data_IF_859976216355
#
_entry.id   IF_859976216355
#
_cell.length_a   1.000
_cell.length_b   1.000
_cell.length_c   1.000
_cell.angle_alpha   90.00
_cell.angle_beta   90.00
_cell.angle_gamma   90.00
#
_symmetry.space_group_name_H-M   'P 1'
#
loop_
_entity.id
_entity.type
_entity.pdbx_description
1 polymer ?
#
# COMPACT_ATOMS: atom_id res chain seq x y z
N UNK A 1 -16.82 5.27 19.03
CA UNK A 1 -15.61 5.24 19.07
C UNK A 1 -14.46 6.72 18.22
N UNK A 2 -13.54 6.71 18.44
CA UNK A 2 -12.83 7.90 17.83
C UNK A 2 -11.95 6.97 16.81
N UNK A 3 -11.52 7.19 15.89
CA UNK A 3 -10.38 6.47 14.76
C UNK A 3 -9.53 6.02 15.70
N UNK A 4 -8.32 6.88 16.69
CA UNK A 4 -7.56 6.22 17.26
C UNK A 4 -8.08 4.74 17.95
N UNK A 5 -9.14 4.82 18.95
CA UNK A 5 -9.90 3.74 19.59
C UNK A 5 -9.97 2.99 18.73
N UNK A 6 -10.40 3.18 17.32
CA UNK A 6 -10.57 1.89 16.57
C UNK A 6 -9.35 1.09 15.69
N UNK A 7 -8.46 2.04 15.95
CA UNK A 7 -7.24 1.26 15.23
C UNK A 7 -6.27 0.61 16.98
N UNK A 8 -6.88 0.66 17.69
CA UNK A 8 -6.33 0.12 18.73
C UNK A 8 -7.01 -1.28 19.62
N UNK A 9 -8.53 -1.42 18.53
CA UNK A 9 -9.23 -2.91 18.57
C UNK A 9 -8.58 -3.90 18.38
N UNK A 10 -8.15 -4.90 19.74
CA UNK A 10 -6.98 -6.10 18.77
C UNK A 10 -7.85 -6.94 18.10
N UNK A 11 -9.51 -7.45 18.10
CA UNK A 11 -9.72 -8.51 17.32
C UNK A 11 -10.27 -7.40 15.86
N UNK A 12 -9.12 -7.78 14.56
CA UNK A 12 -9.86 -6.62 13.38
C UNK A 12 -11.33 -7.35 13.06
N UNK A 13 -11.27 -8.68 13.24
CA UNK A 13 -13.11 -8.70 12.67
C UNK A 13 -14.48 -7.84 13.61
N UNK A 14 -14.19 -7.44 14.55
CA UNK A 14 -14.86 -6.65 15.32
C UNK A 14 -14.95 -4.61 14.61
N UNK A 15 -13.34 -4.71 14.31
CA UNK A 15 -13.65 -3.38 13.14
C UNK A 15 -14.53 -3.35 11.66
N UNK A 16 -14.21 -4.72 11.34
CA UNK A 16 -14.51 -4.93 10.08
C UNK A 16 -15.81 -4.68 10.25
N UNK A 17 -16.54 -5.46 11.19
CA UNK A 17 -18.18 -5.74 11.45
C UNK A 17 -18.35 -4.27 11.86
N UNK A 18 -17.99 -3.33 12.29
CA UNK A 18 -18.49 -2.14 12.56
C UNK A 18 -18.56 -1.22 11.96
N UNK A 19 -17.56 -1.16 10.54
CA UNK A 19 -17.21 -0.88 9.50
C UNK A 19 -18.58 -0.69 8.46
N UNK A 20 -19.39 -1.31 8.72
CA UNK A 20 -20.52 -1.57 8.18
C UNK A 20 -22.21 -0.29 8.28
N UNK A 21 -21.38 0.40 9.60
CA UNK A 21 -22.54 1.34 10.07
C UNK A 21 -21.59 2.59 10.55
N UNK A 22 -20.29 2.49 10.98
CA UNK A 22 -19.28 3.95 11.67
C UNK A 22 -18.17 4.02 10.23
N UNK A 23 -18.00 5.34 9.96
CA UNK A 23 -17.53 5.48 9.17
C UNK A 23 -15.97 5.50 9.80
N UNK A 24 -15.74 5.80 11.05
CA UNK A 24 -14.10 5.83 11.84
C UNK A 24 -13.88 4.40 11.39
N UNK A 25 -14.58 3.65 11.93
CA UNK A 25 -14.49 1.94 11.86
C UNK A 25 -14.01 1.28 10.82
N UNK A 26 -14.64 2.12 9.33
CA UNK A 26 -14.13 1.80 8.36
C UNK A 26 -12.86 2.78 7.84
N UNK A 27 -12.54 3.91 7.86
CA UNK A 27 -11.09 4.32 7.96
C UNK A 27 -10.34 3.57 8.54
N UNK A 28 -10.44 2.93 9.79
CA UNK A 28 -9.34 2.11 10.47
C UNK A 28 -9.37 0.69 10.01
N UNK A 29 -9.87 0.46 9.67
CA UNK A 29 -10.43 -0.99 8.90
C UNK A 29 -9.36 -0.58 7.55
N UNK A 30 -9.75 0.44 6.61
CA UNK A 30 -9.08 0.50 5.43
C UNK A 30 -6.98 0.25 6.10
N UNK A 31 -7.07 1.45 6.83
CA UNK A 31 -5.86 2.19 7.61
C UNK A 31 -4.99 0.99 7.61
N UNK A 32 -5.67 0.03 8.48
CA UNK A 32 -5.08 -1.74 8.80
C UNK A 32 -4.48 -2.39 7.57
N UNK A 33 -5.80 -2.63 6.73
CA UNK A 33 -5.52 -3.44 5.51
C UNK A 33 -4.12 -2.97 4.57
N UNK A 34 -4.06 -1.33 4.70
CA UNK A 34 -3.09 -0.89 3.93
C UNK A 34 -1.48 -1.20 4.76
N UNK A 35 -1.61 -0.92 5.95
CA UNK A 35 -0.66 -1.13 6.70
C UNK A 35 -0.05 -2.33 6.59
N UNK A 36 -0.93 -3.76 6.87
CA UNK A 36 -1.11 -4.76 6.79
C UNK A 36 0.02 -5.24 5.00
N UNK A 37 -0.74 -4.57 4.19
CA UNK A 37 -0.58 -5.02 2.56
C UNK A 37 1.58 -4.62 2.35
N UNK A 38 1.22 -3.47 2.99
CA UNK A 38 3.06 -2.62 3.34
C UNK A 38 3.88 -3.21 3.89
N UNK A 39 3.45 -3.98 5.15
CA UNK A 39 4.27 -4.92 5.63
C UNK A 39 4.84 -5.90 4.90
N UNK A 40 3.77 -7.21 4.28
CA UNK A 40 3.66 -8.08 3.30
C UNK A 40 4.82 -7.82 2.34
N UNK A 41 4.68 -6.81 1.98
CA UNK A 41 5.59 -6.46 0.57
C UNK A 41 7.14 -5.97 1.03
N UNK A 42 6.76 -5.70 2.42
CA UNK A 42 8.15 -4.81 2.65
C UNK A 42 9.12 -6.66 2.93
N UNK A 43 8.10 -7.50 3.68
CA UNK A 43 8.71 -9.09 4.01
C UNK A 43 9.28 -9.69 2.89
N UNK A 44 8.33 -9.66 1.68
CA UNK A 44 8.54 -10.16 0.14
C UNK A 44 10.18 -9.82 -0.17
N UNK A 45 10.27 -8.39 -0.44
CA UNK A 45 11.40 -7.77 -0.68
C UNK A 45 12.60 -7.84 -0.05
N UNK A 46 12.75 -8.33 1.26
CA UNK A 46 13.83 -8.66 2.26
C UNK A 46 13.88 -10.62 1.91
N UNK A 47 13.21 -11.08 1.51
CA UNK A 47 13.10 -12.50 1.34
C UNK A 47 13.96 -12.83 -0.38
N UNK A 48 13.24 -11.55 -1.17
CA UNK A 48 13.69 -12.07 -2.57
C UNK A 48 13.98 -10.74 -3.31
N UNK A 49 15.63 -10.61 -3.17
CA UNK A 49 16.74 -9.22 -3.54
C UNK A 49 16.57 -9.25 -4.99
N UNK A 50 16.14 -8.27 -5.33
CA UNK A 50 15.67 -7.72 -6.88
C UNK A 50 14.31 -7.77 -7.09
N UNK A 51 13.38 -8.07 -6.47
CA UNK A 51 12.29 -8.07 -6.49
C UNK A 51 11.94 -6.36 -6.74
N UNK A 52 11.15 -5.99 -7.46
CA UNK A 52 10.71 -4.65 -7.55
C UNK A 52 9.22 -4.39 -7.44
N UNK A 53 8.79 -3.90 -6.18
CA UNK A 53 7.24 -4.09 -6.05
C UNK A 53 6.06 -2.99 -7.16
N UNK A 54 5.08 -3.34 -7.55
CA UNK A 54 4.40 -2.65 -8.27
C UNK A 54 3.99 -1.42 -7.42
N UNK A 55 4.17 -0.46 -8.02
CA UNK A 55 3.68 0.85 -7.56
C UNK A 55 3.08 1.45 -8.72
N UNK A 56 1.51 1.69 -8.15
CA UNK A 56 0.54 2.73 -8.88
C UNK A 56 0.78 4.11 -8.94
N UNK A 57 1.70 4.46 -7.89
CA UNK A 57 2.14 5.88 -8.18
C UNK A 57 3.22 6.04 -9.03
N UNK A 58 4.31 5.27 -8.83
CA UNK A 58 5.07 5.54 -10.25
C UNK A 58 4.77 5.34 -11.77
N UNK A 59 3.78 4.32 -11.46
CA UNK A 59 3.33 4.22 -12.95
C UNK A 59 2.33 5.15 -13.13
N UNK A 60 1.52 5.98 -12.07
CA UNK A 60 1.06 7.50 -12.83
C UNK A 60 1.85 8.45 -13.01
N UNK A 61 2.96 8.34 -12.78
CA UNK A 61 4.24 9.12 -13.28
C UNK A 61 4.61 9.15 -14.73
N UNK A 62 4.54 7.56 -15.16
CA UNK A 62 4.61 7.05 -16.66
C UNK A 62 3.44 7.46 -17.47
N UNK A 63 3.94 8.75 -18.14
CA UNK A 63 3.50 9.31 -19.47
C UNK A 63 3.50 7.60 -20.62
N UNK A 64 1.81 7.13 -21.36
CA UNK A 64 2.77 6.25 -22.20
C UNK A 64 3.30 6.69 -23.37
N UNK A 65 4.33 6.08 -23.67
CA UNK A 65 5.23 7.15 -24.67
C UNK A 65 6.84 7.30 -24.68
N UNK A 66 7.10 7.49 -23.35
CA UNK A 66 8.77 7.58 -22.96
C UNK A 66 9.10 6.22 -22.33
N UNK A 67 9.72 5.13 -24.14
CA UNK A 67 10.37 4.76 -23.83
C UNK A 67 11.55 5.11 -23.05
N UNK A 68 12.00 4.38 -22.14
CA UNK A 68 13.71 4.46 -21.65
C UNK A 68 14.41 3.73 -22.39
N UNK A 69 15.33 5.19 -23.00
CA UNK A 69 16.10 4.96 -23.86
C UNK A 69 17.15 3.88 -23.18
N UNK A 70 18.01 3.00 -23.84
CA UNK A 70 19.25 2.13 -22.83
C UNK A 70 20.28 2.50 -23.03
N UNK A 71 21.19 2.81 -22.40
CA UNK A 71 22.39 3.46 -21.95
C UNK A 71 23.00 3.52 -22.61
N UNK A 72 22.67 2.85 -23.92
CA UNK A 72 23.98 3.56 -24.84
C UNK A 72 23.87 4.77 -26.04
N UNK A 73 22.70 5.47 -25.41
CA UNK A 73 23.11 6.79 -26.18
C UNK A 73 22.45 7.98 -25.26
N UNK A 74 23.19 8.39 -24.16
CA UNK A 74 23.85 9.38 -23.74
C UNK A 74 25.52 9.98 -23.52
N UNK A 75 25.70 10.25 -25.14
CA UNK A 75 26.88 11.29 -25.52
C UNK A 75 26.83 11.72 -26.26
N UNK A 76 25.99 13.49 -26.60
CA UNK A 76 27.30 14.56 -27.42
C UNK A 76 25.96 15.28 -26.71
#
# INVERSE_FOLDING_TARGET
MQFDDWKRVANPWRVVEAAKSDERARDAAVSRIIDTMLELQLDYRHENPGYQPFSVTALAGEVPGRAALPPSKRVA
#
